data_IF_309443646348
#
_entry.id   IF_309443646348
#
_cell.length_a   1.000
_cell.length_b   1.000
_cell.length_c   1.000
_cell.angle_alpha   90.00
_cell.angle_beta   90.00
_cell.angle_gamma   90.00
#
_symmetry.space_group_name_H-M   'P 1'
#
loop_
_entity.id
_entity.type
_entity.pdbx_description
1 polymer ?
#
# COMPACT_ATOMS: atom_id res chain seq x y z
N UNK A 1 -11.99 13.02 23.30
CA UNK A 1 -10.57 13.35 23.05
C UNK A 1 -10.99 14.17 21.17
N UNK A 2 -11.44 13.50 20.52
CA UNK A 2 -11.87 14.47 19.32
C UNK A 2 -12.83 15.62 19.34
N UNK A 3 -13.61 15.35 19.73
CA UNK A 3 -14.80 16.75 19.75
C UNK A 3 -13.87 18.01 20.52
N UNK A 4 -12.39 17.59 21.86
CA UNK A 4 -12.29 18.52 22.80
C UNK A 4 -11.59 19.42 21.33
N UNK A 5 -10.70 19.21 20.37
CA UNK A 5 -10.22 20.03 19.46
C UNK A 5 -10.35 20.37 18.33
N UNK A 6 -11.69 21.11 18.51
CA UNK A 6 -12.39 21.19 16.58
C UNK A 6 -11.78 22.08 15.90
N UNK A 7 -11.59 22.82 16.49
CA UNK A 7 -10.13 23.69 16.10
C UNK A 7 -8.85 22.98 14.86
N UNK A 8 -8.80 21.58 15.17
CA UNK A 8 -7.66 20.93 14.39
C UNK A 8 -8.32 20.45 13.84
N UNK A 9 -9.97 20.24 13.21
CA UNK A 9 -10.11 19.11 12.24
C UNK A 9 -9.95 19.87 11.06
N UNK A 10 -9.33 18.47 10.42
CA UNK A 10 -8.97 19.06 8.68
C UNK A 10 -10.33 18.45 8.12
N UNK A 11 -11.09 18.42 7.28
CA UNK A 11 -11.54 17.50 6.37
C UNK A 11 -10.84 16.95 5.64
N UNK A 12 -11.11 15.61 5.44
CA UNK A 12 -10.76 14.34 4.71
C UNK A 12 -11.62 13.34 3.95
N UNK A 13 -11.41 12.50 2.99
CA UNK A 13 -11.92 11.71 2.71
C UNK A 13 -11.66 10.26 2.87
N UNK A 14 -12.46 9.78 3.53
CA UNK A 14 -12.06 7.80 3.71
C UNK A 14 -12.65 6.83 2.92
N UNK A 15 -11.51 6.41 1.82
CA UNK A 15 -11.81 6.00 0.57
C UNK A 15 -12.89 6.68 -0.07
N UNK A 16 -13.05 7.85 0.25
CA UNK A 16 -14.03 8.61 -0.96
C UNK A 16 -15.15 9.37 -0.31
N UNK A 17 -15.37 9.10 0.89
CA UNK A 17 -16.01 9.28 1.87
C UNK A 17 -15.69 10.25 2.86
N UNK A 18 -16.71 11.78 2.87
CA UNK A 18 -16.52 12.68 3.76
C UNK A 18 -16.12 12.46 5.58
N UNK A 19 -14.80 12.91 5.75
CA UNK A 19 -14.79 12.58 6.91
C UNK A 19 -14.16 13.92 7.55
N UNK A 20 -13.67 13.64 8.81
CA UNK A 20 -12.73 14.59 9.47
C UNK A 20 -11.49 13.87 10.30
N UNK A 21 -10.94 14.68 10.72
CA UNK A 21 -9.56 13.90 10.91
C UNK A 21 -8.67 14.89 11.72
N UNK A 22 -8.22 14.88 12.81
CA UNK A 22 -6.65 15.55 13.33
C UNK A 22 -6.07 14.88 12.81
N UNK A 23 -4.74 15.51 12.21
CA UNK A 23 -3.47 14.90 11.75
C UNK A 23 -2.48 15.28 12.49
N UNK A 24 -1.47 14.77 12.94
CA UNK A 24 -0.19 14.82 13.64
C UNK A 24 0.60 14.17 12.93
N UNK A 25 1.54 14.54 12.74
CA UNK A 25 3.12 13.93 12.76
C UNK A 25 3.60 13.19 13.73
N UNK A 26 4.31 11.96 13.66
CA UNK A 26 4.59 11.29 14.55
C UNK A 26 6.06 11.48 14.76
N UNK A 27 6.36 12.05 16.40
CA UNK A 27 7.04 13.10 16.76
C UNK A 27 8.36 12.12 17.75
N UNK A 28 8.16 10.90 17.51
CA UNK A 28 9.41 10.45 18.10
C UNK A 28 10.21 9.38 17.45
N UNK A 29 10.00 9.36 16.21
CA UNK A 29 10.68 8.72 14.99
C UNK A 29 12.08 9.12 15.10
N UNK A 30 13.41 8.09 14.86
CA UNK A 30 14.57 8.32 15.00
C UNK A 30 14.96 8.10 13.33
N UNK A 31 14.00 7.87 12.48
CA UNK A 31 14.32 7.10 11.35
C UNK A 31 13.47 7.65 9.79
N UNK A 32 14.12 8.41 8.99
CA UNK A 32 13.57 9.14 8.14
C UNK A 32 12.47 8.79 7.65
N UNK A 33 11.76 7.51 7.23
CA UNK A 33 10.81 6.95 7.49
C UNK A 33 9.80 7.12 8.23
N UNK A 34 10.30 7.49 9.62
CA UNK A 34 8.81 7.69 10.94
C UNK A 34 8.84 9.24 10.77
N UNK A 35 10.14 10.18 10.46
CA UNK A 35 9.93 11.68 10.33
C UNK A 35 8.43 12.10 9.19
N UNK A 36 9.08 11.69 8.07
CA UNK A 36 8.60 11.79 7.01
C UNK A 36 7.39 11.91 6.44
N UNK A 37 7.11 9.89 6.78
CA UNK A 37 5.77 9.37 6.14
C UNK A 37 4.90 9.37 7.21
N UNK A 38 5.30 8.93 8.63
CA UNK A 38 4.09 8.32 9.82
C UNK A 38 3.32 9.54 10.08
N UNK A 39 2.36 9.42 10.25
CA UNK A 39 1.21 10.58 10.86
C UNK A 39 0.43 9.46 11.26
N UNK A 40 0.10 10.47 12.90
CA UNK A 40 -1.02 10.18 13.30
C UNK A 40 -2.65 10.36 13.52
N UNK A 41 -2.98 10.23 12.94
CA UNK A 41 -5.03 10.59 12.92
C UNK A 41 -5.77 9.65 13.78
N UNK A 42 -6.59 10.85 14.56
CA UNK A 42 -7.40 11.09 15.42
C UNK A 42 -8.74 11.33 14.70
N UNK A 43 -10.08 10.15 14.54
CA UNK A 43 -11.35 10.26 14.08
C UNK A 43 -12.26 10.31 14.93
N UNK A 44 -13.09 10.82 14.73
CA UNK A 44 -14.42 10.57 15.62
C UNK A 44 -15.03 8.99 15.97
N UNK A 45 -15.51 8.81 16.73
CA UNK A 45 -16.06 7.22 17.23
C UNK A 45 -17.07 6.70 15.87
N UNK A 46 -18.07 7.67 15.45
CA UNK A 46 -18.48 7.34 14.27
C UNK A 46 -18.04 7.23 12.77
N UNK A 47 -16.69 7.98 12.90
CA UNK A 47 -15.83 7.61 11.20
C UNK A 47 -15.61 6.38 10.73
N UNK A 48 -16.21 5.93 9.69
CA UNK A 48 -16.10 4.67 8.91
C UNK A 48 -14.80 4.13 8.91
N UNK A 49 -13.55 5.01 8.88
CA UNK A 49 -12.18 4.28 9.08
C UNK A 49 -12.05 3.17 9.75
N UNK A 50 -11.11 2.10 8.88
CA UNK A 50 -11.06 1.40 9.20
C UNK A 50 -9.23 0.51 8.79
N UNK A 51 -8.26 -0.28 9.30
CA UNK A 51 -7.06 -0.33 8.65
C UNK A 51 -7.03 -0.62 7.01
N UNK A 52 -6.60 -0.87 6.55
CA UNK A 52 -6.56 -0.80 4.47
C UNK A 52 -7.02 0.23 4.45
N UNK A 53 -7.66 1.58 5.00
CA UNK A 53 -8.56 2.56 4.07
C UNK A 53 -7.41 3.31 3.74
N UNK A 54 -8.00 4.46 2.73
CA UNK A 54 -7.23 5.48 1.95
C UNK A 54 -7.80 6.34 2.54
N UNK A 55 -7.22 7.50 2.93
CA UNK A 55 -7.51 8.91 3.67
C UNK A 55 -7.03 9.73 3.11
N UNK A 56 -7.82 11.11 2.44
CA UNK A 56 -7.11 12.22 1.34
C UNK A 56 -7.64 13.77 1.86
N UNK A 57 -6.19 14.27 1.74
CA UNK A 57 -6.81 15.22 2.56
C UNK A 57 -5.79 16.18 1.48
N UNK A 58 -4.69 17.28 2.00
CA UNK A 58 -3.73 17.70 0.91
C UNK A 58 -3.27 16.49 0.66
N UNK A 59 -2.62 15.36 1.30
CA UNK A 59 -1.99 14.61 1.38
C UNK A 59 -2.40 13.18 1.46
N UNK A 60 -2.44 12.07 0.85
CA UNK A 60 -2.98 10.51 0.19
C UNK A 60 -2.01 9.40 2.07
N UNK A 61 -2.97 8.78 2.75
CA UNK A 61 -2.41 8.01 3.03
C UNK A 61 -2.91 6.69 3.41
N UNK A 62 -2.42 5.50 3.86
CA UNK A 62 -3.04 4.78 4.15
C UNK A 62 -2.76 4.31 5.49
N UNK A 63 -4.18 3.79 6.02
CA UNK A 63 -4.25 3.62 7.36
C UNK A 63 -3.69 1.61 8.04
N UNK A 64 -2.74 1.85 8.59
CA UNK A 64 -1.71 0.68 8.88
C UNK A 64 -2.30 0.11 10.23
N UNK A 65 -2.91 0.95 11.08
CA UNK A 65 -3.44 0.55 12.58
C UNK A 65 -4.43 0.88 12.96
N UNK A 66 -4.93 0.53 14.17
CA UNK A 66 -6.55 1.48 14.46
C UNK A 66 -6.61 1.12 16.11
N UNK A 67 -6.53 1.88 16.85
CA UNK A 67 -6.93 1.70 18.10
C UNK A 67 -7.70 2.76 19.20
N UNK A 68 -8.48 2.15 19.51
CA UNK A 68 -9.37 3.13 20.17
C UNK A 68 -9.18 3.36 21.61
N UNK A 69 -9.26 4.90 21.50
CA UNK A 69 -8.96 5.38 23.04
C UNK A 69 -10.27 5.59 24.08
N UNK A 70 -9.90 6.21 24.97
CA UNK A 70 -11.07 6.16 26.25
C UNK A 70 -12.08 6.27 25.78
N UNK A 71 -12.61 7.57 25.19
CA UNK A 71 -13.39 8.14 24.74
C UNK A 71 -13.75 7.31 23.51
N UNK A 72 -13.73 6.14 23.02
CA UNK A 72 -14.02 5.53 21.91
C UNK A 72 -13.29 6.19 20.42
N UNK A 73 -12.58 7.56 20.62
CA UNK A 73 -12.22 7.82 19.22
C UNK A 73 -11.34 6.93 18.13
N UNK A 74 -11.55 6.87 17.27
CA UNK A 74 -10.70 6.07 16.64
C UNK A 74 -9.41 6.82 16.46
N UNK A 75 -8.32 6.18 17.30
CA UNK A 75 -6.95 6.74 16.53
C UNK A 75 -5.86 5.48 15.72
N UNK A 76 -5.30 6.33 14.40
CA UNK A 76 -4.72 5.52 13.56
C UNK A 76 -3.43 5.89 13.65
N UNK A 77 -2.57 4.76 13.17
CA UNK A 77 -1.00 5.06 12.56
C UNK A 77 -1.20 5.14 10.84
N UNK A 78 -1.10 6.19 10.51
CA UNK A 78 -1.22 6.53 8.75
C UNK A 78 0.29 6.46 7.98
N UNK A 79 0.44 5.90 6.71
CA UNK A 79 1.29 6.16 6.24
C UNK A 79 1.15 7.00 4.94
N UNK A 80 2.14 8.15 4.56
CA UNK A 80 1.79 9.23 3.44
C UNK A 80 2.67 8.23 2.25
N UNK A 81 1.56 8.55 1.41
CA UNK A 81 1.81 7.21 -0.11
C UNK A 81 2.51 8.31 -0.79
N UNK A 82 3.78 7.47 -1.19
CA UNK A 82 4.96 7.89 -2.15
C UNK A 82 5.21 7.80 -3.53
N UNK A 83 4.09 6.97 -3.98
CA UNK A 83 4.57 5.92 -5.57
C UNK A 83 3.27 5.93 -5.93
N UNK A 84 3.19 6.14 -7.17
CA UNK A 84 2.03 5.60 -8.06
C UNK A 84 2.31 4.29 -8.74
N UNK A 85 1.65 3.02 -8.72
CA UNK A 85 2.32 1.89 -9.24
C UNK A 85 0.97 1.35 -10.38
N UNK A 86 1.84 0.70 -11.19
CA UNK A 86 0.62 -0.46 -12.16
C UNK A 86 1.18 -1.50 -12.41
N UNK A 87 -0.07 -2.69 -12.00
CA UNK A 87 -0.20 -4.30 -11.74
C UNK A 87 -0.38 -4.41 -13.00
N UNK A 88 1.21 -4.71 -13.88
CA UNK A 88 0.78 -5.80 -15.21
C UNK A 88 1.22 -7.23 -14.91
N UNK A 89 0.49 -8.02 -15.89
CA UNK A 89 0.22 -9.50 -15.55
C UNK A 89 0.64 -10.58 -17.12
N UNK A 90 1.39 -11.35 -17.01
CA UNK A 90 1.84 -12.17 -18.44
C UNK A 90 0.90 -12.89 -18.73
N UNK A 91 -0.05 -12.37 -19.34
CA UNK A 91 -0.85 -13.33 -20.34
C UNK A 91 -1.37 -13.59 -22.01
N UNK A 92 -1.80 -14.20 -22.21
CA UNK A 92 -1.96 -14.74 -23.37
C UNK A 92 -3.37 -14.83 -24.35
N UNK A 93 -3.87 -14.05 -25.13
CA UNK A 93 -4.99 -13.64 -25.46
C UNK A 93 -5.08 -14.75 -26.41
N UNK A 94 -6.59 -15.32 -26.50
CA UNK A 94 -7.19 -16.14 -27.35
C UNK A 94 -8.25 -16.13 -28.31
N UNK A 95 -8.65 -16.88 -29.48
CA UNK A 95 -9.68 -16.37 -30.17
C UNK A 95 -10.66 -17.26 -29.66
N UNK A 96 -12.07 -16.80 -30.52
CA UNK A 96 -13.16 -17.74 -30.14
C UNK A 96 -12.81 -19.51 -30.56
N UNK A 97 -11.60 -19.57 -30.95
CA UNK A 97 -11.57 -21.30 -30.74
C UNK A 97 -10.38 -21.51 -30.22
N UNK A 98 -9.75 -21.18 -29.18
CA UNK A 98 -8.86 -21.12 -28.20
C UNK A 98 -7.56 -20.84 -28.80
N UNK A 99 -7.58 -20.68 -30.27
CA UNK A 99 -6.30 -20.78 -30.42
C UNK A 99 -4.90 -19.17 -30.10
N UNK A 100 -4.00 -19.17 -29.13
CA UNK A 100 -3.34 -18.56 -28.97
C UNK A 100 -3.21 -17.40 -30.53
N UNK A 101 -3.51 -15.83 -29.97
CA UNK A 101 -3.36 -15.30 -30.95
C UNK A 101 -2.17 -14.20 -30.47
N UNK A 102 -1.15 -13.95 -31.16
CA UNK A 102 0.23 -13.43 -30.82
C UNK A 102 1.41 -14.34 -30.11
N UNK A 103 2.02 -13.41 -29.73
CA UNK A 103 2.86 -13.79 -28.44
C UNK A 103 2.16 -13.23 -26.95
N UNK A 104 2.37 -14.19 -25.72
CA UNK A 104 2.23 -13.57 -24.33
C UNK A 104 2.57 -12.63 -24.32
N UNK A 105 2.00 -11.36 -23.23
CA UNK A 105 3.01 -9.97 -22.92
C UNK A 105 2.11 -9.71 -21.54
N UNK A 106 2.88 -8.40 -21.07
CA UNK A 106 2.45 -8.48 -19.93
C UNK A 106 1.56 -6.48 -20.26
N UNK A 107 0.00 -7.38 -19.35
CA UNK A 107 -0.93 -6.79 -19.86
C UNK A 107 -1.31 -5.96 -18.60
N UNK A 108 -1.89 -4.79 -18.86
CA UNK A 108 -2.53 -3.97 -17.42
C UNK A 108 -3.46 -4.60 -16.92
N UNK A 109 -3.29 -4.65 -15.53
CA UNK A 109 -4.69 -5.10 -14.55
C UNK A 109 -5.17 -4.44 -13.81
N UNK A 110 -4.53 -3.27 -13.25
CA UNK A 110 -4.55 -2.06 -12.51
C UNK A 110 -3.66 -1.35 -12.59
N UNK A 111 -4.14 0.03 -13.01
CA UNK A 111 -3.25 1.35 -13.09
C UNK A 111 -3.69 2.29 -11.97
N UNK A 112 -2.79 4.01 -12.19
CA UNK A 112 -2.80 4.50 -11.15
C UNK A 112 -3.04 4.50 -9.75
N UNK A 113 -2.19 3.00 -9.37
CA UNK A 113 -2.75 2.82 -7.50
C UNK A 113 -1.80 3.30 -6.78
N UNK A 114 -2.25 3.95 -5.65
CA UNK A 114 -1.24 5.21 -4.88
C UNK A 114 -1.12 3.38 -3.78
N UNK A 115 0.50 3.81 -3.37
CA UNK A 115 0.26 3.33 -2.58
C UNK A 115 2.20 3.83 -1.45
N UNK A 116 3.04 3.33 -0.86
CA UNK A 116 3.82 3.49 -0.26
C UNK A 116 4.82 2.70 -1.07
N UNK A 117 6.16 3.02 -1.25
CA UNK A 117 7.88 2.16 -1.73
C UNK A 117 8.54 2.46 -0.71
N UNK A 118 9.33 1.76 -0.01
CA UNK A 118 10.59 2.00 0.38
C UNK A 118 11.84 1.16 -0.33
N UNK A 119 12.79 1.61 -0.63
CA UNK A 119 14.15 1.07 -0.80
C UNK A 119 14.77 -0.06 0.37
N UNK A 120 14.83 -1.09 0.19
CA UNK A 120 15.66 -1.75 0.90
C UNK A 120 17.09 -1.79 1.10
N UNK A 121 17.56 -0.56 1.94
CA UNK A 121 18.90 -0.75 2.80
C UNK A 121 19.05 -1.95 3.23
N UNK A 122 20.56 -1.53 3.73
CA UNK A 122 21.83 -2.80 4.29
C UNK A 122 20.98 -2.56 6.20
N UNK A 123 20.38 -1.26 6.24
CA UNK A 123 20.14 -1.17 7.66
C UNK A 123 18.82 -1.69 8.09
N UNK A 124 17.56 -2.02 6.23
CA UNK A 124 15.99 -1.98 7.01
C UNK A 124 16.41 -4.08 6.89
N UNK A 125 17.50 -3.86 6.32
CA UNK A 125 17.43 -5.54 6.14
C UNK A 125 18.14 -6.22 7.90
N UNK A 126 18.76 -5.56 8.16
CA UNK A 126 19.04 -5.90 9.36
C UNK A 126 17.85 -6.27 10.70
N UNK A 127 17.11 -4.83 10.07
CA UNK A 127 15.97 -4.77 10.87
C UNK A 127 14.96 -5.55 11.12
N UNK A 128 14.38 -6.34 9.82
CA UNK A 128 13.56 -6.64 9.24
C UNK A 128 14.12 -8.30 8.53
N UNK A 129 14.72 -9.31 9.20
CA UNK A 129 15.19 -10.54 8.69
C UNK A 129 14.24 -11.76 8.21
N UNK A 130 12.94 -10.66 7.60
CA UNK A 130 11.93 -11.65 6.62
C UNK A 130 12.06 -11.19 5.34
N UNK A 131 12.91 -10.13 5.06
CA UNK A 131 13.05 -9.47 3.44
C UNK A 131 13.75 -10.95 3.23
N UNK A 132 14.02 -11.37 1.75
CA UNK A 132 14.90 -11.96 0.78
C UNK A 132 15.78 -11.33 0.29
N UNK A 133 16.87 -12.02 0.09
CA UNK A 133 18.15 -11.54 -0.16
C UNK A 133 18.18 -10.60 -1.42
N UNK A 134 17.14 -10.62 -2.33
CA UNK A 134 16.89 -10.32 -3.72
C UNK A 134 15.81 -9.06 -3.53
N UNK A 135 15.41 -8.62 -2.39
CA UNK A 135 14.17 -7.84 -2.34
C UNK A 135 15.44 -6.34 -2.32
N UNK A 136 14.43 -5.40 -3.66
CA UNK A 136 15.04 -4.34 -3.44
C UNK A 136 13.78 -3.14 -3.39
N UNK A 137 12.78 -3.52 -3.32
CA UNK A 137 11.73 -2.58 -2.88
C UNK A 137 10.54 -3.08 -1.94
N UNK A 138 10.02 -2.61 -0.98
CA UNK A 138 8.93 -3.26 -0.10
C UNK A 138 7.82 -2.02 -0.83
N UNK A 139 6.73 -2.60 -0.89
CA UNK A 139 5.75 -1.67 -1.56
C UNK A 139 4.79 -2.16 -1.08
N UNK A 140 3.63 -1.18 -0.25
CA UNK A 140 1.90 -0.88 0.46
C UNK A 140 1.02 -0.84 -0.48
N UNK A 141 0.05 -1.49 -0.77
CA UNK A 141 -1.27 -1.00 -1.42
C UNK A 141 -2.05 -1.56 -0.43
N UNK A 142 -3.47 -1.02 -0.74
CA UNK A 142 -4.52 -1.86 -0.50
C UNK A 142 -4.97 -3.12 -0.65
N UNK A 143 -5.66 -4.23 -0.51
CA UNK A 143 -6.27 -5.42 -0.52
C UNK A 143 -7.21 -5.68 -2.07
N UNK A 144 -7.21 -4.40 -1.98
CA UNK A 144 -8.64 -4.24 -3.42
C UNK A 144 -7.95 -4.33 -4.69
N UNK A 145 -6.35 -4.42 -4.50
CA UNK A 145 -5.87 -3.98 -5.93
C UNK A 145 -5.54 -5.43 -6.17
N UNK A 146 -5.40 -6.05 -7.72
CA UNK A 146 -5.63 -7.52 -7.78
C UNK A 146 -3.67 -7.65 -7.91
N UNK A 147 -3.12 -7.81 -6.78
CA UNK A 147 -1.73 -8.67 -6.97
C UNK A 147 -1.66 -10.02 -6.66
N UNK A 148 -1.38 -11.02 -7.38
CA UNK A 148 -1.68 -12.55 -7.09
C UNK A 148 0.07 -13.12 -6.54
N UNK A 149 -0.17 -14.28 -5.54
CA UNK A 149 1.10 -14.67 -5.21
C UNK A 149 1.62 -15.07 -6.23
N UNK A 150 3.38 -14.86 -6.48
CA UNK A 150 3.94 -15.59 -7.17
C UNK A 150 3.84 -17.01 -7.45
N UNK A 151 3.57 -17.69 -6.24
CA UNK A 151 3.22 -19.13 -6.72
C UNK A 151 1.59 -19.13 -7.42
N UNK A 152 1.00 -18.63 -7.00
CA UNK A 152 -0.46 -18.75 -8.12
C UNK A 152 -0.52 -19.55 -9.40
N UNK A 153 -1.35 -20.89 -9.24
CA UNK A 153 -1.68 -21.61 -10.21
C UNK A 153 -2.57 -21.14 -11.34
N UNK A 154 -3.02 -19.89 -11.05
CA UNK A 154 -3.54 -19.34 -12.25
C UNK A 154 -2.42 -18.18 -13.39
N UNK A 155 -1.20 -17.65 -12.66
CA UNK A 155 0.01 -17.01 -13.56
C UNK A 155 0.93 -18.67 -14.47
N UNK A 156 1.18 -17.87 -15.49
CA UNK A 156 2.33 -18.54 -16.26
C UNK A 156 3.82 -17.62 -15.58
N UNK A 157 3.70 -16.15 -15.13
CA UNK A 157 4.97 -15.69 -14.31
C UNK A 157 4.17 -15.01 -13.62
N UNK A 158 5.20 -14.62 -12.42
CA UNK A 158 4.66 -13.64 -11.57
C UNK A 158 4.43 -12.14 -12.31
N UNK A 159 3.24 -11.34 -11.08
CA UNK A 159 2.84 -10.05 -11.59
C UNK A 159 4.09 -9.19 -11.41
N UNK A 160 4.26 -7.94 -12.24
CA UNK A 160 5.36 -7.29 -12.87
C UNK A 160 4.14 -5.73 -12.28
N UNK A 161 5.15 -5.62 -11.25
CA UNK A 161 4.67 -3.60 -10.94
C UNK A 161 5.37 -3.17 -11.46
N UNK A 162 4.98 -1.86 -12.33
CA UNK A 162 5.89 -0.78 -12.33
C UNK A 162 5.90 0.64 -11.86
N UNK A 163 6.54 1.33 -11.18
CA UNK A 163 6.67 2.06 -10.81
C UNK A 163 7.81 3.64 -11.24
N UNK A 164 7.36 4.50 -11.83
CA UNK A 164 7.93 5.63 -11.90
C UNK A 164 8.75 5.04 -13.67
N UNK A 165 8.07 4.43 -14.84
CA UNK A 165 8.50 3.30 -15.49
C UNK A 165 9.55 2.47 -15.07
N UNK A 166 9.93 2.60 -13.92
CA UNK A 166 10.65 0.66 -13.77
C UNK A 166 9.97 0.04 -13.63
N UNK A 167 10.42 -1.44 -13.84
CA UNK A 167 9.92 -2.81 -13.86
C UNK A 167 10.28 -3.42 -12.76
N UNK A 168 9.53 -4.01 -11.99
CA UNK A 168 9.51 -5.21 -10.64
C UNK A 168 8.76 -5.97 -10.64
N UNK A 169 9.47 -7.32 -10.19
CA UNK A 169 9.07 -8.45 -10.59
C UNK A 169 8.17 -8.86 -8.92
N UNK A 170 7.08 -9.23 -8.51
CA UNK A 170 6.46 -9.38 -7.29
C UNK A 170 7.55 -11.40 -7.06
N UNK A 171 7.88 -10.83 -5.73
CA UNK A 171 8.87 -12.03 -5.28
C UNK A 171 7.67 -12.85 -3.70
N UNK A 172 6.95 -11.95 -2.99
CA UNK A 172 6.09 -12.44 -1.99
C UNK A 172 5.02 -11.45 -2.03
N UNK A 173 3.69 -11.42 -1.50
CA UNK A 173 2.43 -10.76 -1.47
C UNK A 173 2.32 -11.49 0.42
N UNK A 174 2.53 -10.59 1.02
CA UNK A 174 1.84 -10.61 2.38
C UNK A 174 0.87 -10.21 3.28
N UNK A 175 -0.34 -10.56 3.61
CA UNK A 175 -1.59 -10.02 3.16
C UNK A 175 -1.97 -9.91 4.89
N UNK A 176 -0.77 -10.35 5.93
CA UNK A 176 -0.91 -10.67 7.36
C UNK A 176 -0.65 -9.80 8.07
N UNK A 177 0.82 -9.10 7.66
CA UNK A 177 1.48 -7.85 8.30
C UNK A 177 0.55 -6.80 8.72
N UNK A 178 -0.09 -6.66 7.75
CA UNK A 178 -1.18 -4.95 8.26
C UNK A 178 -2.58 -5.57 7.38
N UNK A 179 -3.40 -5.11 8.65
CA UNK A 179 -4.92 -5.72 8.25
C UNK A 179 -5.49 -4.99 6.67
N UNK A 180 -5.65 -5.47 5.86
CA UNK A 180 -6.32 -4.70 4.48
C UNK A 180 -5.21 -4.48 4.12
N UNK A 181 -3.92 -4.35 4.21
CA UNK A 181 -2.81 -4.13 3.01
C UNK A 181 -2.08 -5.16 2.34
N UNK A 182 -1.76 -5.29 1.44
CA UNK A 182 -0.82 -6.03 0.87
C UNK A 182 0.50 -5.68 1.27
N UNK A 183 1.64 -6.46 2.15
CA UNK A 183 3.14 -6.23 2.10
C UNK A 183 3.90 -6.59 0.64
N UNK A 184 4.55 -6.14 0.15
CA UNK A 184 4.80 -7.08 -0.97
C UNK A 184 6.36 -6.28 -1.19
N UNK A 185 7.14 -7.97 -1.67
CA UNK A 185 8.74 -7.36 -1.71
C UNK A 185 8.57 -7.23 -2.95
N UNK A 186 9.47 -6.68 -3.84
CA UNK A 186 10.14 -6.66 -5.15
C UNK A 186 11.33 -6.44 -5.31
N UNK A 187 11.80 -7.36 -6.85
CA UNK A 187 13.00 -7.30 -7.31
C UNK A 187 12.80 -6.70 -8.44
N UNK A 188 14.66 -6.84 -8.97
CA UNK A 188 14.30 -6.03 -10.66
C UNK A 188 13.83 -7.10 -11.63
N UNK A 189 13.11 -6.74 -12.22
CA UNK A 189 12.45 -7.50 -13.62
C UNK A 189 13.43 -7.58 -14.46
N UNK A 190 13.70 -8.97 -15.15
CA UNK A 190 15.12 -8.61 -16.38
C UNK A 190 14.73 -9.08 -17.25
N UNK A 191 12.80 -8.92 -17.31
CA UNK A 191 12.21 -10.20 -18.95
C UNK A 191 11.80 -8.95 -19.37
#
# INVERSE_FOLDING_TARGET
MFKDFVHRHSPCTVNGEQDKVILSRETKATTVLGKEYMYNGLFAPKSSVLPGDVVQNDMTFLVQTLRFTATKDKYCSLIKTNVTAEVQRYMQEFDANDNPKGKPEFTLVAGDILGFAQHVSAQLRQEEPGLLSTTLLVLLLQTSVDVREPNDPSLVSPDRIVIAGKKYQVDVVDRIKYPNLLNIQLCEDRR
#
